data_IF_203805396872
#
_entry.id   IF_203805396872
#
_cell.length_a   1.000
_cell.length_b   1.000
_cell.length_c   1.000
_cell.angle_alpha   90.00
_cell.angle_beta   90.00
_cell.angle_gamma   90.00
#
_symmetry.space_group_name_H-M   'P 1'
#
loop_
_entity.id
_entity.type
_entity.pdbx_description
1 polymer ?
#
# COMPACT_ATOMS: atom_id res chain seq x y z
N UNK A 1 -5.79 26.20 18.18
CA UNK A 1 -5.75 25.01 19.01
C UNK A 1 -5.74 23.81 18.54
N UNK A 2 -4.70 23.15 19.13
CA UNK A 2 -4.00 21.37 18.62
C UNK A 2 -5.52 20.34 18.03
N UNK A 3 -5.71 20.11 17.12
CA UNK A 3 -6.61 19.46 16.82
C UNK A 3 -6.37 17.95 17.31
N UNK A 4 -7.81 17.27 18.46
CA UNK A 4 -7.08 15.90 18.79
C UNK A 4 -7.22 15.36 17.96
N UNK A 5 -6.62 13.60 18.26
CA UNK A 5 -6.72 12.68 16.77
C UNK A 5 -8.25 12.27 16.87
N UNK A 6 -9.10 11.96 17.64
CA UNK A 6 -10.24 11.98 17.37
C UNK A 6 -11.25 12.91 16.26
N UNK A 7 -10.92 14.23 16.55
CA UNK A 7 -11.67 15.17 15.74
C UNK A 7 -10.82 15.27 14.41
N UNK A 8 -9.67 14.75 14.05
CA UNK A 8 -9.03 15.28 12.68
C UNK A 8 -9.79 13.23 12.45
N UNK A 9 -9.89 12.18 12.73
CA UNK A 9 -10.43 11.15 12.25
C UNK A 9 -12.33 11.44 11.74
N UNK A 10 -12.84 12.26 13.00
CA UNK A 10 -13.86 12.48 12.12
C UNK A 10 -14.40 13.24 11.41
N UNK A 11 -12.93 14.27 11.02
CA UNK A 11 -13.14 15.08 9.94
C UNK A 11 -12.24 14.38 8.30
N UNK A 12 -11.87 13.58 8.37
CA UNK A 12 -11.29 12.86 7.57
C UNK A 12 -12.82 12.18 6.91
N UNK A 13 -13.11 11.57 7.73
CA UNK A 13 -14.38 10.01 7.73
C UNK A 13 -15.99 11.08 6.99
N UNK A 14 -15.96 12.05 7.65
CA UNK A 14 -16.26 13.29 6.82
C UNK A 14 -17.07 13.79 5.79
N UNK A 15 -15.39 14.13 5.18
CA UNK A 15 -14.78 14.81 3.61
C UNK A 15 -14.54 13.47 3.11
N UNK A 16 -15.53 12.08 3.21
CA UNK A 16 -15.31 10.73 2.20
C UNK A 16 -16.61 11.20 1.86
N UNK A 17 -17.19 10.98 0.06
CA UNK A 17 -18.42 11.34 -0.73
C UNK A 17 -18.98 9.82 -0.22
N UNK A 18 -17.95 8.54 -0.14
CA UNK A 18 -18.66 7.42 -0.44
C UNK A 18 -19.13 6.95 0.48
N UNK A 19 -20.19 6.29 0.63
CA UNK A 19 -21.21 5.82 1.95
C UNK A 19 -20.37 4.82 2.09
N UNK A 20 -19.81 5.00 3.94
CA UNK A 20 -18.64 4.47 4.52
C UNK A 20 -19.92 4.00 5.97
N UNK A 21 -19.32 2.75 6.16
CA UNK A 21 -20.09 1.47 7.20
C UNK A 21 -19.04 1.37 7.62
N UNK A 22 -19.37 1.04 9.47
CA UNK A 22 -18.31 0.20 10.25
C UNK A 22 -19.13 -1.07 10.94
N UNK A 23 -18.64 -1.93 11.06
CA UNK A 23 -18.87 -3.17 11.46
C UNK A 23 -17.53 -4.09 12.32
N UNK A 24 -17.81 -4.57 13.31
CA UNK A 24 -17.42 -5.51 14.10
C UNK A 24 -16.86 -6.53 13.36
N UNK A 25 -15.57 -6.98 13.29
CA UNK A 25 -15.12 -8.44 12.83
C UNK A 25 -13.92 -9.27 13.38
N UNK A 26 -14.20 -10.43 13.03
CA UNK A 26 -12.87 -11.17 13.88
C UNK A 26 -11.52 -11.30 13.49
N UNK A 27 -11.54 -10.16 12.40
CA UNK A 27 -10.37 -10.21 12.13
C UNK A 27 -9.30 -9.43 13.25
N UNK A 28 -8.12 -9.69 13.68
CA UNK A 28 -7.31 -8.67 14.16
C UNK A 28 -7.00 -7.21 14.27
N UNK A 29 -6.98 -6.96 12.92
CA UNK A 29 -6.98 -6.02 12.84
C UNK A 29 -7.63 -5.05 12.07
N UNK A 30 -7.62 -3.27 12.12
CA UNK A 30 -8.69 -2.60 11.52
C UNK A 30 -8.38 -2.82 10.18
N UNK A 31 -9.66 -2.94 9.01
CA UNK A 31 -9.15 -3.33 7.50
C UNK A 31 -10.38 -1.96 6.82
N UNK A 32 -10.34 -1.43 6.07
CA UNK A 32 -11.29 -0.85 4.87
C UNK A 32 -11.27 -1.62 4.09
N UNK A 33 -12.59 -1.98 3.71
CA UNK A 33 -12.58 -2.99 2.16
C UNK A 33 -13.67 -1.72 1.40
N UNK A 34 -13.48 -1.92 0.01
CA UNK A 34 -14.08 -0.76 -0.69
C UNK A 34 -14.50 -1.43 -1.98
N UNK A 35 -15.69 -1.65 -2.23
CA UNK A 35 -16.45 -1.72 -3.24
C UNK A 35 -16.48 -0.31 -4.17
N UNK A 36 -15.72 -0.43 -5.24
CA UNK A 36 -15.32 0.57 -6.14
C UNK A 36 -16.61 0.58 -7.18
N UNK A 37 -17.26 -0.41 -7.08
CA UNK A 37 -18.55 -0.42 -8.15
C UNK A 37 -19.68 -0.24 -7.34
N UNK A 38 -19.76 -0.05 -6.68
CA UNK A 38 -21.16 0.63 -5.83
C UNK A 38 -20.70 1.52 -5.34
N UNK A 39 -19.46 1.86 -5.47
CA UNK A 39 -19.47 3.83 -4.60
C UNK A 39 -18.85 3.16 -3.35
N UNK A 40 -18.66 2.75 -2.38
CA UNK A 40 -18.90 2.08 -0.68
C UNK A 40 -17.67 1.85 0.31
N UNK A 41 -17.54 1.93 1.50
CA UNK A 41 -16.77 1.70 2.18
C UNK A 41 -17.20 0.98 3.37
N UNK A 42 -16.59 -0.12 3.69
CA UNK A 42 -17.10 -0.71 4.57
C UNK A 42 -15.22 -1.06 5.79
N UNK A 43 -15.59 -0.73 6.94
CA UNK A 43 -14.40 -0.17 8.04
C UNK A 43 -14.50 -1.34 8.68
N UNK A 44 -14.17 -2.43 8.81
CA UNK A 44 -13.61 -3.81 9.58
C UNK A 44 -13.25 -3.54 10.91
N UNK A 45 -13.97 -3.37 12.40
CA UNK A 45 -13.32 -3.42 13.60
C UNK A 45 -13.41 -4.93 14.03
N UNK A 46 -12.15 -5.13 14.71
CA UNK A 46 -11.54 -6.13 15.67
C UNK A 46 -12.60 -6.08 16.85
N UNK A 47 -13.04 -7.24 17.27
CA UNK A 47 -13.89 -7.44 18.15
C UNK A 47 -13.15 -7.59 19.63
N UNK A 48 -12.20 -7.62 19.56
CA UNK A 48 -11.01 -7.72 20.84
C UNK A 48 -10.05 -6.39 20.68
N UNK A 49 -10.25 -5.58 20.96
CA UNK A 49 -9.01 -4.47 21.15
C UNK A 49 -8.03 -5.39 21.92
N UNK A 50 -6.94 -5.51 21.06
CA UNK A 50 -5.78 -6.09 21.63
C UNK A 50 -4.93 -4.82 22.34
N UNK A 51 -5.09 -3.53 21.48
CA UNK A 51 -4.61 -2.60 22.46
C UNK A 51 -5.12 -1.08 22.43
N UNK A 52 -5.05 -0.55 23.53
CA UNK A 52 -5.73 1.06 24.05
C UNK A 52 -4.56 1.97 22.97
N UNK A 53 -4.86 1.56 21.37
CA UNK A 53 -4.39 2.72 20.51
C UNK A 53 -5.12 2.91 19.08
N UNK A 54 -5.97 2.72 18.35
CA UNK A 54 -6.05 2.10 17.17
C UNK A 54 -6.58 3.40 16.32
N UNK A 55 -6.52 4.31 16.59
CA UNK A 55 -6.84 5.45 15.88
C UNK A 55 -6.09 5.92 14.89
N UNK A 56 -4.80 5.75 14.92
CA UNK A 56 -3.55 6.12 13.78
C UNK A 56 -3.76 4.55 12.67
N UNK A 57 -4.12 3.55 12.99
CA UNK A 57 -4.72 2.73 11.91
C UNK A 57 -5.85 2.45 11.83
N UNK A 58 -6.57 3.09 12.56
CA UNK A 58 -8.40 3.41 11.62
C UNK A 58 -8.02 4.79 10.65
N UNK A 59 -7.08 5.84 10.88
CA UNK A 59 -6.90 6.62 10.26
C UNK A 59 -5.99 6.22 8.89
N UNK A 60 -5.10 5.27 8.76
CA UNK A 60 -4.43 4.76 7.78
C UNK A 60 -5.09 4.47 6.73
N UNK A 61 -6.46 3.14 7.52
CA UNK A 61 -7.47 2.87 6.57
C UNK A 61 -8.75 3.69 6.12
N UNK A 62 -8.24 4.90 6.91
CA UNK A 62 -9.52 6.27 6.12
C UNK A 62 -8.54 7.00 4.84
N UNK A 63 -7.31 6.27 4.81
CA UNK A 63 -6.49 7.04 4.25
C UNK A 63 -6.92 6.33 2.88
N UNK A 64 -6.87 4.86 3.15
CA UNK A 64 -7.14 4.36 1.93
C UNK A 64 -8.46 4.51 1.28
N UNK A 65 -9.12 4.89 1.81
CA UNK A 65 -10.53 5.20 1.47
C UNK A 65 -10.35 6.75 0.80
N UNK A 66 -9.63 7.39 1.10
CA UNK A 66 -9.22 8.77 1.32
C UNK A 66 -8.89 8.89 -0.35
N UNK A 67 -7.51 8.29 -0.35
CA UNK A 67 -6.94 7.89 -1.88
C UNK A 67 -7.70 7.44 -3.17
N UNK A 68 -8.10 6.71 -2.53
CA UNK A 68 -9.16 5.75 -3.29
C UNK A 68 -10.29 6.44 -3.96
N UNK A 69 -11.11 7.47 -3.61
CA UNK A 69 -11.82 8.36 -3.89
C UNK A 69 -11.29 9.71 -4.77
N UNK A 70 -10.09 9.86 -3.83
CA UNK A 70 -9.51 11.26 -4.38
C UNK A 70 -8.84 11.18 -5.48
N UNK A 71 -8.00 10.29 -5.52
CA UNK A 71 -6.29 9.89 -6.71
C UNK A 71 -7.44 8.81 -7.60
N UNK A 72 -7.49 7.55 -7.48
CA UNK A 72 -7.24 6.34 -7.90
C UNK A 72 -7.85 4.77 -7.47
N UNK A 73 -8.87 4.40 -7.73
CA UNK A 73 -9.16 3.14 -6.87
C UNK A 73 -7.91 2.00 -6.69
N UNK A 74 -6.77 2.07 -7.38
CA UNK A 74 -5.34 1.26 -6.92
C UNK A 74 -5.65 1.35 -5.80
N UNK A 75 -5.64 2.58 -4.79
CA UNK A 75 -5.39 2.68 -3.55
C UNK A 75 -6.50 1.69 -2.17
N UNK A 76 -6.95 1.40 -3.08
CA UNK A 76 -8.29 0.08 -2.00
C UNK A 76 -7.41 -0.88 -1.73
N UNK A 77 -7.25 -1.08 -0.16
CA UNK A 77 -6.52 -2.38 0.26
C UNK A 77 -6.91 -3.86 -0.13
N UNK A 78 -7.53 -3.83 -1.36
CA UNK A 78 -8.33 -4.89 -1.47
C UNK A 78 -7.98 -5.68 -2.79
N UNK A 79 -7.63 -4.89 -3.68
CA UNK A 79 -7.27 -4.60 -4.86
C UNK A 79 -8.31 -5.09 -6.08
N UNK A 80 -8.81 -4.33 -6.59
CA UNK A 80 -10.13 -5.26 -7.65
C UNK A 80 -9.24 -5.68 -8.85
N UNK A 81 -9.42 -6.94 -8.89
CA UNK A 81 -9.03 -7.85 -10.09
C UNK A 81 -9.81 -8.46 -10.87
N UNK A 82 -9.64 -8.64 -11.99
CA UNK A 82 -10.19 -8.97 -13.28
C UNK A 82 -10.71 -10.06 -12.64
N UNK A 83 -11.99 -10.28 -13.49
CA UNK A 83 -13.09 -11.40 -13.03
C UNK A 83 -12.30 -13.08 -13.51
N UNK A 84 -11.61 -12.95 -14.20
CA UNK A 84 -10.59 -14.21 -14.68
C UNK A 84 -9.50 -14.58 -14.22
N UNK A 85 -8.88 -14.02 -13.05
CA UNK A 85 -7.23 -13.70 -12.59
C UNK A 85 -7.74 -15.01 -11.97
N UNK A 86 -6.18 -16.10 -12.22
CA UNK A 86 -6.54 -17.22 -11.12
C UNK A 86 -5.93 -16.87 -9.85
N UNK A 87 -6.85 -16.84 -8.93
CA UNK A 87 -6.79 -16.80 -7.78
C UNK A 87 -5.44 -17.20 -7.24
N UNK A 88 -4.68 -18.60 -7.36
CA UNK A 88 -3.31 -19.11 -7.38
C UNK A 88 -2.06 -18.16 -8.13
N UNK A 89 -2.79 -17.58 -8.90
CA UNK A 89 -1.06 -16.31 -9.07
C UNK A 89 -1.48 -14.92 -8.98
N UNK A 90 -2.69 -14.38 -8.34
CA UNK A 90 -2.30 -13.46 -7.50
C UNK A 90 -2.79 -13.10 -6.19
N UNK A 91 -3.13 -14.38 -5.40
CA UNK A 91 -2.64 -14.34 -3.81
C UNK A 91 -1.25 -13.80 -3.27
N UNK A 92 -0.40 -14.54 -3.91
CA UNK A 92 0.67 -14.22 -3.45
C UNK A 92 1.38 -12.68 -3.71
N UNK A 93 0.81 -12.02 -4.43
CA UNK A 93 1.12 -10.83 -4.87
C UNK A 93 0.51 -9.69 -4.12
N UNK A 94 -0.18 -10.04 -3.49
CA UNK A 94 -1.52 -9.51 -2.63
C UNK A 94 -0.24 -8.49 -1.78
N UNK A 95 0.47 -9.08 -0.94
CA UNK A 95 0.98 -8.14 -0.67
C UNK A 95 2.11 -6.88 -0.72
N UNK A 96 2.58 -6.78 -1.96
CA UNK A 96 3.48 -6.36 -2.68
C UNK A 96 2.50 -5.07 -3.08
N UNK A 97 0.85 -5.57 -3.57
CA UNK A 97 0.01 -4.30 -3.77
C UNK A 97 -0.20 -3.36 -2.64
N UNK A 98 -0.37 -3.81 -1.48
CA UNK A 98 -0.65 -3.42 -0.40
C UNK A 98 0.55 -2.61 0.03
N UNK A 99 1.24 -3.51 -0.01
CA UNK A 99 2.69 -2.12 0.89
C UNK A 99 2.83 -1.08 -0.06
N UNK A 100 2.82 -1.33 -1.65
CA UNK A 100 2.84 0.17 -2.30
C UNK A 100 2.03 0.98 -2.31
N UNK A 101 0.65 0.08 -1.98
CA UNK A 101 -0.77 1.40 -1.60
C UNK A 101 0.19 2.21 -0.01
N UNK A 102 0.13 1.32 0.68
CA UNK A 102 0.49 1.58 1.85
C UNK A 102 1.47 2.71 1.98
N UNK A 103 2.83 2.91 1.13
CA UNK A 103 4.15 3.83 0.80
C UNK A 103 3.00 5.10 0.82
N UNK A 104 2.04 5.17 0.26
CA UNK A 104 1.48 6.77 -0.32
C UNK A 104 0.29 7.06 0.73
N UNK A 105 -0.46 6.32 1.69
CA UNK A 105 -1.12 6.50 2.71
C UNK A 105 -0.07 6.95 3.80
N UNK A 106 0.84 6.07 3.90
CA UNK A 106 1.77 6.63 5.10
C UNK A 106 1.72 8.19 4.71
N UNK A 107 2.78 8.67 3.47
CA UNK A 107 2.74 10.03 3.61
C UNK A 107 1.63 10.59 3.19
N UNK A 108 0.42 9.77 3.32
CA UNK A 108 -0.78 11.22 3.38
C UNK A 108 -0.96 11.19 4.76
N UNK A 109 -0.52 10.39 5.79
CA UNK A 109 -0.34 10.39 7.23
C UNK A 109 0.32 11.32 7.91
N UNK A 110 2.13 11.35 7.38
CA UNK A 110 2.82 11.94 7.26
C UNK A 110 2.61 13.50 6.79
N UNK A 111 2.13 13.86 6.24
CA UNK A 111 1.43 15.24 5.89
C UNK A 111 0.80 15.87 6.42
N UNK A 112 -0.42 14.73 7.53
CA UNK A 112 -1.59 15.61 9.00
C UNK A 112 -0.80 15.37 9.98
N UNK A 113 0.14 14.49 10.39
CA UNK A 113 0.37 13.87 11.85
C UNK A 113 1.84 13.47 11.50
N UNK A 114 2.80 14.76 11.42
CA UNK A 114 4.32 14.00 11.14
C UNK A 114 4.65 13.56 12.28
N UNK A 115 4.25 14.55 13.83
CA UNK A 115 5.08 14.02 14.87
C UNK A 115 4.79 12.67 15.65
N UNK A 116 3.41 12.22 15.62
CA UNK A 116 2.45 11.32 15.63
C UNK A 116 3.49 10.06 14.90
N UNK A 117 3.78 9.68 13.41
CA UNK A 117 4.34 9.15 12.52
C UNK A 117 5.77 8.89 12.78
N UNK A 118 6.58 9.78 12.60
CA UNK A 118 7.78 9.68 13.19
C UNK A 118 8.10 9.21 14.29
N UNK A 119 7.04 9.15 15.23
CA UNK A 119 7.22 8.64 16.88
C UNK A 119 7.08 7.09 16.08
N UNK A 120 6.17 6.81 15.58
CA UNK A 120 5.83 5.35 15.12
C UNK A 120 6.76 4.38 14.37
N UNK A 121 7.49 5.16 13.49
CA UNK A 121 8.54 4.90 12.85
C UNK A 121 9.50 4.55 13.97
N UNK A 122 10.22 5.48 14.86
CA UNK A 122 11.15 5.21 15.60
C UNK A 122 10.42 4.25 16.76
N UNK A 123 9.28 3.86 17.46
CA UNK A 123 8.90 2.74 18.26
C UNK A 123 8.64 1.44 17.49
N UNK A 124 8.50 1.40 16.21
CA UNK A 124 8.54 -0.08 15.42
C UNK A 124 9.99 -0.57 14.92
N UNK A 125 10.96 0.14 14.90
CA UNK A 125 11.93 0.10 13.94
C UNK A 125 13.30 -1.26 14.75
N UNK A 126 13.05 -1.38 16.39
CA UNK A 126 13.41 -2.33 17.20
C UNK A 126 12.89 -4.16 17.12
N UNK A 127 11.52 -3.81 16.56
CA UNK A 127 10.69 -5.13 16.17
C UNK A 127 11.07 -5.37 14.81
N UNK A 128 11.60 -4.87 13.88
CA UNK A 128 11.52 -5.13 12.16
C UNK A 128 13.55 -5.49 12.92
N UNK A 129 14.35 -4.95 13.56
CA UNK A 129 15.63 -5.24 14.31
C UNK A 129 15.25 -7.00 14.33
N UNK A 130 14.50 -7.10 15.30
CA UNK A 130 14.03 -9.00 15.99
C UNK A 130 13.32 -9.63 14.53
N UNK A 131 12.96 -8.90 14.20
CA UNK A 131 12.12 -10.10 12.50
C UNK A 131 13.47 -10.74 11.42
N UNK A 132 14.23 -9.47 11.36
CA UNK A 132 15.30 -9.53 10.26
C UNK A 132 16.17 -10.36 10.93
N UNK A 133 16.69 -10.39 12.55
CA UNK A 133 17.94 -11.17 12.85
C UNK A 133 17.33 -12.72 13.30
N UNK A 134 16.22 -12.68 12.98
CA UNK A 134 15.69 -14.09 13.57
C UNK A 134 16.33 -15.24 12.07
N UNK A 135 17.04 -16.68 12.71
CA UNK A 135 17.25 -17.41 11.71
C UNK A 135 17.04 -17.90 10.34
N UNK A 136 15.19 -17.57 10.32
CA UNK A 136 14.56 -18.42 8.77
C UNK A 136 14.06 -17.22 8.52
N UNK A 137 14.04 -16.95 7.11
CA UNK A 137 13.33 -16.17 6.27
C UNK A 137 11.83 -16.16 6.50
N UNK A 138 11.56 -14.56 7.19
CA UNK A 138 10.29 -14.55 7.40
C UNK A 138 9.56 -14.50 6.21
N UNK A 139 8.09 -14.44 6.23
CA UNK A 139 7.09 -14.72 5.17
C UNK A 139 6.77 -13.35 4.45
N UNK A 140 6.99 -13.25 3.43
CA UNK A 140 6.78 -12.32 2.40
C UNK A 140 6.27 -10.72 2.46
N UNK A 141 5.15 -10.75 3.34
CA UNK A 141 4.63 -9.98 3.61
C UNK A 141 4.78 -9.29 5.32
N UNK A 142 5.55 -9.76 6.18
CA UNK A 142 6.87 -9.43 6.81
C UNK A 142 7.54 -8.98 6.36
N UNK A 143 8.42 -9.32 5.57
CA UNK A 143 9.31 -8.82 4.55
C UNK A 143 9.07 -7.30 4.15
N UNK A 144 8.16 -7.22 3.66
CA UNK A 144 7.76 -6.10 2.72
C UNK A 144 6.88 -4.98 3.70
N UNK A 145 6.28 -5.47 4.76
CA UNK A 145 6.09 -4.51 6.03
C UNK A 145 7.58 -3.69 6.55
N UNK A 146 8.43 -4.65 7.18
CA UNK A 146 9.72 -4.13 7.49
C UNK A 146 10.61 -3.79 6.64
N UNK A 147 10.84 -3.61 5.46
CA UNK A 147 10.98 -3.07 4.18
C UNK A 147 10.13 -1.57 4.15
N UNK A 148 9.16 -1.52 4.12
CA UNK A 148 8.43 0.16 4.04
C UNK A 148 8.97 0.77 5.40
N UNK A 149 9.22 -0.28 6.66
CA UNK A 149 9.47 0.75 7.82
C UNK A 149 10.65 1.42 7.75
N UNK A 150 11.57 0.56 7.20
CA UNK A 150 13.01 1.20 6.99
C UNK A 150 12.87 2.47 5.81
N UNK A 151 12.12 1.88 4.74
CA UNK A 151 12.08 2.95 3.52
C UNK A 151 11.70 4.45 4.49
N UNK A 152 10.96 4.39 5.23
CA UNK A 152 10.22 5.36 6.19
C UNK A 152 11.34 6.30 6.77
N UNK A 153 11.67 5.27 7.98
CA UNK A 153 13.05 5.42 8.32
C UNK A 153 14.28 6.65 7.63
N UNK A 154 14.15 6.05 6.40
CA UNK A 154 15.49 6.76 5.67
C UNK A 154 14.98 7.99 4.85
N UNK A 155 13.66 8.35 4.34
CA UNK A 155 12.95 8.98 3.64
C UNK A 155 12.41 10.26 4.67
N UNK A 156 11.81 9.79 6.07
CA UNK A 156 11.08 10.93 7.05
C UNK A 156 12.16 11.40 8.05
N UNK A 157 13.25 10.52 8.42
CA UNK A 157 14.15 10.74 9.58
C UNK A 157 15.26 10.79 9.48
N UNK A 158 15.35 10.72 7.87
CA UNK A 158 17.46 10.67 7.32
C UNK A 158 18.28 9.22 8.15
N UNK A 159 17.46 8.52 8.28
CA UNK A 159 18.44 7.73 9.45
C UNK A 159 19.27 6.43 8.45
N UNK A 160 20.17 6.38 8.31
CA UNK A 160 20.90 5.47 7.84
C UNK A 160 20.79 4.48 7.98
N UNK A 161 19.95 3.35 7.31
CA UNK A 161 19.88 1.22 7.66
C UNK A 161 20.93 0.73 6.88
N UNK A 162 21.36 0.25 6.95
CA UNK A 162 22.20 -0.86 6.64
C UNK A 162 21.30 -2.38 6.10
N UNK A 163 21.21 -2.21 4.97
CA UNK A 163 20.54 -3.26 4.46
C UNK A 163 21.15 -3.80 2.88
N UNK A 164 21.04 -5.54 3.20
CA UNK A 164 21.63 -6.32 1.65
C UNK A 164 20.53 -7.13 1.44
N UNK A 165 21.10 -7.94 -0.07
CA UNK A 165 20.05 -8.70 -0.59
C UNK A 165 18.63 -8.21 -0.83
N UNK A 166 18.08 -9.21 -0.51
CA UNK A 166 16.49 -8.63 -1.35
C UNK A 166 15.74 -7.76 -0.43
N UNK A 167 15.95 -7.68 0.79
CA UNK A 167 15.66 -6.50 1.72
C UNK A 167 16.26 -5.23 1.12
N UNK A 168 17.23 -5.20 0.33
CA UNK A 168 17.61 -3.77 -0.12
C UNK A 168 16.98 -3.91 -1.33
N UNK A 169 16.89 -4.62 -2.05
CA UNK A 169 16.41 -4.26 -3.52
C UNK A 169 14.64 -3.75 -3.04
N UNK A 170 13.99 -4.61 -2.28
CA UNK A 170 12.76 -3.79 -1.99
C UNK A 170 12.60 -2.29 -0.80
N UNK A 171 13.96 -2.01 0.10
CA UNK A 171 13.96 -0.48 0.03
C UNK A 171 14.27 0.14 -0.50
N UNK A 172 15.22 -0.44 -2.14
CA UNK A 172 15.56 0.99 -3.09
C UNK A 172 13.92 0.91 -3.54
N UNK A 173 13.17 -0.22 -3.73
CA UNK A 173 12.02 0.05 -4.56
C UNK A 173 11.18 1.27 -4.24
N UNK A 174 11.19 1.07 -2.93
CA UNK A 174 10.34 2.19 -2.28
C UNK A 174 10.81 3.49 -2.55
N UNK A 175 12.13 3.94 -1.82
CA UNK A 175 12.63 5.29 -2.10
C UNK A 175 12.86 6.02 -3.38
N UNK A 176 12.64 4.89 -4.64
CA UNK A 176 13.18 5.00 -6.04
C UNK A 176 11.15 5.86 -6.48
N UNK A 177 10.25 5.65 -5.42
CA UNK A 177 8.92 6.32 -6.02
C UNK A 177 8.64 7.02 -4.96
N UNK A 178 8.20 8.49 -5.22
CA UNK A 178 8.22 9.64 -4.47
C UNK A 178 6.63 9.78 -3.95
N UNK A 179 6.76 8.92 -2.75
CA UNK A 179 4.99 9.18 -2.37
C UNK A 179 4.11 10.40 -1.75
N UNK A 180 4.86 11.43 -2.07
CA UNK A 180 4.10 12.76 -1.93
C UNK A 180 3.02 12.82 -3.63
N UNK A 181 3.53 12.36 -4.52
CA UNK A 181 2.80 11.88 -5.79
C UNK A 181 2.06 10.91 -5.58
N UNK A 182 0.64 10.86 -5.04
CA UNK A 182 0.08 9.62 -5.35
C UNK A 182 -0.52 9.34 -6.63
N UNK A 183 -0.19 8.27 -7.56
CA UNK A 183 -0.91 8.56 -8.75
C UNK A 183 -1.36 6.71 -9.12
N UNK A 184 -2.40 6.77 -10.00
CA UNK A 184 -2.52 5.28 -10.55
C UNK A 184 -1.47 4.80 -11.10
N UNK A 185 -0.16 5.37 -11.65
CA UNK A 185 0.82 5.47 -12.22
C UNK A 185 2.46 5.18 -11.48
N UNK A 186 2.26 5.95 -10.72
CA UNK A 186 3.21 5.51 -9.70
C UNK A 186 3.11 4.41 -8.72
N UNK A 187 2.18 4.18 -8.33
CA UNK A 187 1.64 2.88 -7.43
C UNK A 187 1.99 1.77 -8.12
N UNK A 188 1.48 1.65 -9.62
CA UNK A 188 1.57 0.22 -10.89
C UNK A 188 3.43 0.26 -10.70
N UNK A 189 4.06 1.40 -10.95
CA UNK A 189 5.25 1.23 -10.88
C UNK A 189 6.05 1.08 -9.76
N UNK A 190 6.04 1.43 -8.77
CA UNK A 190 6.09 1.10 -7.67
C UNK A 190 5.94 -0.64 -6.93
N UNK A 191 4.79 -1.30 -7.17
CA UNK A 191 4.02 -2.57 -7.44
C UNK A 191 5.37 -3.89 -7.92
N UNK A 192 5.52 -3.30 -9.24
CA UNK A 192 6.23 -3.54 -10.47
C UNK A 192 7.83 -3.79 -9.77
N UNK A 193 8.09 -2.81 -9.14
CA UNK A 193 9.49 -2.80 -8.60
C UNK A 193 9.78 -3.75 -7.18
N UNK A 194 8.90 -3.81 -6.36
CA UNK A 194 8.48 -4.80 -5.17
C UNK A 194 8.60 -6.07 -5.81
N UNK A 195 7.91 -6.46 -7.07
CA UNK A 195 7.68 -7.51 -7.14
C UNK A 195 8.81 -7.78 -7.95
N UNK A 196 9.43 -7.68 -8.73
CA UNK A 196 11.31 -7.37 -9.13
C UNK A 196 11.65 -7.92 -8.77
N UNK A 197 12.07 -7.53 -7.11
CA UNK A 197 12.80 -8.07 -6.03
C UNK A 197 12.69 -9.61 -5.70
N UNK A 198 11.78 -10.39 -6.18
CA UNK A 198 11.15 -11.71 -5.80
C UNK A 198 10.64 -12.89 -6.82
N UNK A 199 10.09 -11.86 -8.01
CA UNK A 199 9.64 -13.21 -9.08
C UNK A 199 9.61 -12.41 -10.36
N UNK A 200 9.49 -13.00 -11.41
CA UNK A 200 9.51 -12.30 -12.97
C UNK A 200 8.02 -12.32 -13.27
N UNK A 201 7.12 -12.22 -12.76
CA UNK A 201 5.33 -11.68 -12.74
C UNK A 201 5.69 -9.88 -12.50
N UNK A 202 4.80 -9.41 -12.99
CA UNK A 202 4.22 -8.45 -13.10
C UNK A 202 2.72 -7.62 -13.20
N UNK A 203 2.45 -6.51 -12.69
CA UNK A 203 1.36 -6.31 -12.87
C UNK A 203 0.94 -4.81 -13.65
N UNK A 204 -0.41 -5.02 -14.07
CA UNK A 204 -0.79 -3.99 -14.64
C UNK A 204 -2.23 -3.36 -14.36
N UNK A 205 -2.94 -2.43 -14.31
CA UNK A 205 -3.91 -2.25 -14.60
C UNK A 205 -5.13 -2.07 -16.01
N UNK A 206 -5.57 -3.03 -15.91
CA UNK A 206 -6.88 -3.12 -17.02
C UNK A 206 -7.93 -2.86 -17.17
N UNK A 207 -8.84 -2.04 -18.33
CA UNK A 207 -10.05 -1.72 -17.92
C UNK A 207 -11.21 -2.75 -18.05
N UNK A 208 -12.32 -3.16 -16.99
CA UNK A 208 -12.94 -3.41 -16.77
C UNK A 208 -14.29 -2.41 -16.56
N UNK A 209 -15.20 -2.40 -17.58
CA UNK A 209 -16.28 -1.61 -17.91
C UNK A 209 -16.00 0.18 -17.72
N UNK A 210 -16.23 0.82 -16.52
CA UNK A 210 -16.07 2.38 -16.14
C UNK A 210 -14.93 2.07 -15.14
N UNK A 211 -13.74 1.08 -14.49
CA UNK A 211 -13.10 0.86 -14.18
C UNK A 211 -11.80 0.65 -13.90
N UNK A 212 -10.85 0.37 -13.38
CA UNK A 212 -9.80 -0.52 -13.91
C UNK A 212 -9.26 -1.25 -12.92
N UNK A 213 -9.16 -2.35 -13.19
CA UNK A 213 -8.76 -4.14 -12.57
C UNK A 213 -6.93 -4.21 -11.94
N UNK A 214 -6.75 -4.96 -11.38
CA UNK A 214 -5.45 -5.53 -11.77
C UNK A 214 -5.19 -7.28 -12.30
N UNK A 215 -4.46 -6.95 -12.96
CA UNK A 215 -3.85 -8.01 -14.47
C UNK A 215 -2.55 -7.99 -13.85
N UNK A 216 -2.04 -9.67 -13.92
CA UNK A 216 -1.02 -10.20 -13.40
C UNK A 216 -0.37 -11.28 -15.23
N UNK A 217 0.69 -10.70 -15.27
CA UNK A 217 1.49 -11.21 -16.76
C UNK A 217 2.91 -11.91 -16.43
N UNK A 218 3.30 -12.35 -16.82
CA UNK A 218 4.79 -12.78 -16.81
C UNK A 218 5.39 -12.08 -18.12
N UNK A 219 6.09 -11.16 -18.23
CA UNK A 219 6.93 -11.09 -18.77
C UNK A 219 7.30 -11.83 -20.15
N UNK A 220 7.30 -11.57 -21.81
CA UNK A 220 8.70 -12.85 -21.93
C UNK A 220 9.70 -12.40 -21.61
N UNK A 221 10.10 -13.81 -21.37
CA UNK A 221 11.75 -13.75 -20.99
C UNK A 221 12.82 -13.01 -22.21
N UNK A 222 13.33 -11.75 -21.68
CA UNK A 222 14.07 -11.41 -22.88
C UNK A 222 14.92 -12.18 -23.94
N UNK A 223 14.72 -12.45 -24.70
CA UNK A 223 15.94 -12.30 -25.75
C UNK A 223 16.28 -11.19 -26.32
N UNK A 224 17.22 -10.11 -25.75
CA UNK A 224 17.73 -8.98 -25.56
C UNK A 224 16.94 -7.89 -26.56
N UNK A 225 15.91 -7.51 -25.71
CA UNK A 225 16.09 -6.01 -26.40
C UNK A 225 16.24 -4.67 -25.60
N UNK A 226 17.52 -3.95 -25.71
CA UNK A 226 17.59 -2.68 -25.27
C UNK A 226 16.13 -1.59 -25.52
N UNK A 227 15.81 -0.52 -24.22
CA UNK A 227 15.28 0.12 -24.45
C UNK A 227 14.21 0.97 -25.85
N UNK A 228 13.77 0.82 -25.84
CA UNK A 228 12.30 1.16 -26.59
C UNK A 228 10.88 1.35 -26.46
N UNK A 229 10.91 2.59 -26.25
CA UNK A 229 9.72 3.34 -26.92
C UNK A 229 8.30 3.02 -26.12
N UNK A 230 8.05 3.44 -24.70
CA UNK A 230 6.41 3.87 -24.64
C UNK A 230 6.28 5.14 -25.59
N UNK A 231 5.27 5.01 -26.95
CA UNK A 231 4.77 5.88 -27.98
C UNK A 231 3.29 5.62 -27.35
N UNK A 232 2.83 6.86 -26.67
CA UNK A 232 1.21 7.53 -26.86
C UNK A 232 0.42 6.79 -28.00
N UNK A 233 -0.59 6.30 -28.14
CA UNK A 233 -1.76 5.93 -28.71
C UNK A 233 -2.75 6.56 -28.36
N UNK A 234 -2.82 7.93 -28.62
CA UNK A 234 -4.34 8.95 -28.96
C UNK A 234 -5.14 8.51 -30.15
N UNK A 235 -6.37 8.22 -29.60
CA UNK A 235 -7.05 8.66 -30.09
C UNK A 235 -7.55 7.85 -31.92
N UNK A 236 -9.29 7.53 -32.16
CA UNK A 236 -10.06 7.67 -33.17
C UNK A 236 -10.19 6.05 -33.23
N UNK A 237 -11.51 6.01 -32.73
CA UNK A 237 -13.15 6.71 -33.10
C UNK A 237 -13.98 6.21 -32.44
#
# INVERSE_FOLDING_TARGET
MKKTMKSLIKKVFNDLNWPTLERTSELPVIRVITDVRNRSHLILMPEKQHNKSNDLDYLHELGHATLCEKVHPVFATNGQFAPLVNKRQFLPLLPSLNAASDWFVCHWQQEILPAEMHKQIKDNMPVVEEVLGMPNLPPLDIILDASLLIAQAVHYLDEPIDCDGVLKNIVDAFLTVPPERPSAENCIILVNRLMAAYTDQRARLIPDGNFSVWDVYQPPEDNDVTEATYSQQSIVS
#
